data_IF_149005810811
#
_entry.id   IF_149005810811
#
_cell.length_a   1.000
_cell.length_b   1.000
_cell.length_c   1.000
_cell.angle_alpha   90.00
_cell.angle_beta   90.00
_cell.angle_gamma   90.00
#
_symmetry.space_group_name_H-M   'P 1'
#
loop_
_entity.id
_entity.type
_entity.pdbx_description
1 polymer ?
#
# COMPACT_ATOMS: atom_id res chain seq x y z
N UNK A 1 -9.02 -9.02 5.81
CA UNK A 1 -7.97 -8.56 6.36
C UNK A 1 -6.34 -8.54 5.46
N UNK A 2 -5.33 -8.18 6.00
CA UNK A 2 -4.33 -7.77 5.67
C UNK A 2 -2.86 -7.88 6.65
N UNK A 3 -1.37 -7.99 6.34
CA UNK A 3 0.10 -8.15 6.63
C UNK A 3 0.44 -6.61 6.64
N UNK A 4 1.13 -6.58 7.47
CA UNK A 4 2.50 -5.20 7.57
C UNK A 4 3.70 -5.84 8.21
N UNK A 5 4.74 -5.44 7.34
CA UNK A 5 5.99 -6.09 7.95
C UNK A 5 6.69 -4.63 7.55
N UNK A 6 7.63 -4.20 8.56
CA UNK A 6 8.63 -2.41 8.72
C UNK A 6 10.05 -3.30 9.33
N UNK A 7 11.03 -2.65 8.14
CA UNK A 7 12.62 -2.83 8.44
C UNK A 7 12.88 -1.49 8.95
N UNK A 8 13.66 -1.57 9.93
CA UNK A 8 14.32 0.39 10.27
C UNK A 8 15.47 -0.60 9.85
N UNK A 9 16.59 0.33 8.92
CA UNK A 9 17.79 0.01 8.88
C UNK A 9 18.55 1.26 9.48
N UNK A 10 19.43 0.87 10.59
CA UNK A 10 20.58 2.07 10.98
C UNK A 10 19.41 3.28 11.48
N UNK A 11 18.33 3.22 12.42
CA UNK A 11 17.82 3.91 12.76
C UNK A 11 17.43 5.42 11.94
N UNK A 12 17.23 5.24 10.41
CA UNK A 12 17.30 6.22 9.59
C UNK A 12 16.38 5.64 8.14
N UNK A 13 16.49 4.78 8.06
CA UNK A 13 15.62 3.82 6.83
C UNK A 13 14.17 3.32 6.81
N UNK A 14 13.21 3.38 7.12
CA UNK A 14 11.72 2.94 7.34
C UNK A 14 11.39 2.21 5.78
N UNK A 15 11.45 0.86 5.96
CA UNK A 15 10.39 0.25 4.80
C UNK A 15 9.43 -0.35 5.20
N UNK A 16 8.44 0.00 4.76
CA UNK A 16 7.23 -0.56 5.15
C UNK A 16 6.51 -1.12 3.76
N UNK A 17 6.44 -2.20 4.43
CA UNK A 17 5.65 -3.75 3.73
C UNK A 17 4.22 -3.36 4.07
N UNK A 18 2.85 -3.77 3.09
CA UNK A 18 1.84 -3.69 3.54
C UNK A 18 1.10 -4.76 2.16
N UNK A 19 0.38 -5.58 2.05
CA UNK A 19 -0.30 -5.92 1.27
C UNK A 19 -1.87 -6.57 2.19
N UNK A 20 -2.50 -7.25 1.04
CA UNK A 20 -3.84 -8.09 1.52
C UNK A 20 -3.79 -9.27 1.55
N UNK A 21 -4.17 -10.18 2.03
CA UNK A 21 -4.54 -11.43 2.08
C UNK A 21 -5.49 -12.02 1.20
N UNK A 22 -4.72 -12.81 0.38
CA UNK A 22 -5.61 -13.54 -0.85
C UNK A 22 -6.57 -14.64 -0.34
N UNK A 23 -7.73 -14.64 -0.25
CA UNK A 23 -8.30 -15.36 -0.34
C UNK A 23 -8.81 -16.51 0.33
N UNK A 24 -7.82 -17.73 -0.27
CA UNK A 24 -7.49 -18.90 0.47
C UNK A 24 -6.87 -18.32 1.77
N UNK A 25 -6.17 -17.11 1.87
CA UNK A 25 -4.98 -17.09 3.00
C UNK A 25 -5.45 -15.89 4.00
N UNK A 26 -7.00 -15.29 3.47
CA UNK A 26 -8.09 -14.97 4.72
C UNK A 26 -8.26 -15.71 5.44
N UNK A 27 -8.30 -17.02 5.32
CA UNK A 27 -9.23 -18.13 6.20
C UNK A 27 -8.45 -18.44 6.82
N UNK A 28 -6.84 -18.67 6.49
CA UNK A 28 -5.73 -19.06 7.57
C UNK A 28 -6.18 -18.84 9.02
N UNK A 29 -5.28 -19.68 10.15
CA UNK A 29 -5.27 -19.32 11.02
C UNK A 29 -4.33 -18.26 11.19
N UNK A 30 -4.25 -17.38 12.88
CA UNK A 30 -3.46 -16.44 12.89
C UNK A 30 -2.54 -17.02 13.15
N UNK A 31 -1.81 -18.00 13.33
CA UNK A 31 -0.36 -18.21 13.88
C UNK A 31 0.22 -18.82 12.26
N UNK A 32 -0.99 -19.07 11.49
CA UNK A 32 -0.34 -19.28 9.96
C UNK A 32 0.28 -17.99 9.13
N UNK A 33 -0.57 -16.79 9.50
CA UNK A 33 -0.51 -15.37 9.32
C UNK A 33 0.88 -14.88 9.58
N UNK A 34 0.69 -15.12 10.70
CA UNK A 34 2.06 -14.34 11.60
C UNK A 34 3.07 -15.10 10.74
N UNK A 35 3.75 -16.26 10.60
CA UNK A 35 4.30 -17.29 10.15
C UNK A 35 4.55 -16.44 8.51
N UNK A 36 3.98 -16.61 7.74
CA UNK A 36 3.75 -16.19 6.43
C UNK A 36 4.16 -14.47 6.33
N UNK A 37 3.57 -13.65 7.16
CA UNK A 37 4.11 -12.58 7.24
C UNK A 37 5.78 -12.30 7.38
N UNK A 38 6.45 -12.94 8.26
CA UNK A 38 7.78 -13.21 8.18
C UNK A 38 8.19 -13.60 6.86
N UNK A 39 7.52 -14.38 6.09
CA UNK A 39 7.98 -15.35 5.01
C UNK A 39 8.20 -13.96 3.99
N UNK A 40 6.61 -13.58 3.55
CA UNK A 40 6.59 -11.92 2.61
C UNK A 40 7.51 -11.00 3.03
N UNK A 41 7.57 -10.48 4.38
CA UNK A 41 8.54 -9.58 4.62
C UNK A 41 10.07 -9.89 4.34
N UNK A 42 10.79 -11.08 4.52
CA UNK A 42 11.87 -11.59 3.90
C UNK A 42 12.04 -11.37 2.22
N UNK A 43 10.84 -12.38 1.54
CA UNK A 43 11.05 -12.18 0.64
C UNK A 43 11.02 -11.13 -0.58
N UNK A 44 9.92 -9.95 0.07
CA UNK A 44 9.40 -8.74 -0.27
C UNK A 44 10.90 -7.56 -0.39
N UNK A 45 11.70 -7.92 0.73
CA UNK A 45 13.06 -7.13 0.91
C UNK A 45 14.38 -7.56 0.74
N UNK A 46 13.85 -8.75 -0.57
CA UNK A 46 15.59 -9.54 -0.62
C UNK A 46 16.44 -8.96 -1.04
N UNK A 47 15.75 -8.19 -1.75
CA UNK A 47 17.00 -7.11 -2.68
C UNK A 47 17.86 -6.33 -2.25
N UNK A 48 17.16 -5.58 -0.96
CA UNK A 48 17.38 -5.32 0.21
C UNK A 48 18.54 -5.79 1.14
N UNK A 49 18.43 -7.08 1.24
CA UNK A 49 18.94 -7.82 1.99
C UNK A 49 20.25 -8.11 2.10
N UNK A 50 20.27 -8.16 0.42
CA UNK A 50 21.26 -8.50 -0.27
C UNK A 50 22.54 -7.22 -0.97
N UNK A 51 21.72 -5.94 -0.52
CA UNK A 51 22.81 -5.03 -0.84
C UNK A 51 22.95 -4.46 0.68
N UNK A 52 22.54 -4.90 2.08
CA UNK A 52 23.22 -4.42 3.13
C UNK A 52 24.34 -5.47 3.49
N UNK A 53 25.12 -4.77 4.03
CA UNK A 53 26.89 -5.75 4.81
C UNK A 53 26.15 -6.52 6.04
N UNK A 54 25.08 -5.94 6.87
CA UNK A 54 24.46 -6.12 8.10
C UNK A 54 24.17 -7.90 7.66
N UNK A 55 24.30 -9.40 8.11
CA UNK A 55 23.13 -10.04 8.20
C UNK A 55 22.82 -10.44 9.63
N UNK A 56 22.49 -9.39 10.50
CA UNK A 56 21.99 -9.87 11.97
C UNK A 56 20.42 -9.23 11.63
N UNK A 57 19.58 -9.56 11.43
CA UNK A 57 18.20 -8.59 12.01
C UNK A 57 17.65 -9.19 13.37
N UNK A 58 17.09 -7.51 13.67
CA UNK A 58 16.34 -8.19 15.21
C UNK A 58 14.90 -7.95 14.68
N UNK A 59 14.42 -9.20 15.01
CA UNK A 59 12.95 -8.93 14.63
C UNK A 59 12.08 -8.63 15.62
N UNK A 60 11.16 -8.30 15.73
CA UNK A 60 10.56 -7.42 16.86
C UNK A 60 8.98 -8.11 16.39
N UNK A 61 8.17 -8.81 17.47
CA UNK A 61 7.20 -9.29 17.09
C UNK A 61 6.10 -9.51 18.72
N UNK A 62 4.56 -9.23 18.44
CA UNK A 62 4.07 -9.29 19.77
C UNK A 62 3.16 -10.58 20.18
N UNK A 63 3.16 -11.13 19.28
CA UNK A 63 2.83 -12.71 18.94
C UNK A 63 3.48 -14.04 19.59
N UNK A 64 3.66 -13.86 21.18
CA UNK A 64 4.20 -15.40 21.89
C UNK A 64 4.71 -16.65 21.25
N UNK A 65 3.03 -16.66 19.88
CA UNK A 65 3.40 -18.00 19.50
C UNK A 65 4.66 -17.76 18.58
N UNK A 66 4.53 -16.99 17.78
CA UNK A 66 5.19 -16.54 16.34
C UNK A 66 6.90 -16.51 16.91
N UNK A 67 7.31 -15.19 18.18
CA UNK A 67 8.31 -15.24 18.81
C UNK A 67 8.56 -16.75 19.36
N UNK A 68 7.66 -17.81 19.77
CA UNK A 68 8.57 -18.91 20.65
C UNK A 68 9.06 -20.10 19.53
N UNK A 69 8.36 -20.36 18.14
CA UNK A 69 8.07 -20.78 16.74
C UNK A 69 9.55 -20.61 16.37
N UNK A 70 9.91 -19.61 16.41
CA UNK A 70 10.78 -18.92 14.95
C UNK A 70 12.20 -18.75 15.99
N UNK A 71 11.45 -18.20 17.63
CA UNK A 71 12.88 -18.26 18.54
C UNK A 71 13.93 -20.19 18.86
N UNK A 72 13.05 -20.66 18.62
CA UNK A 72 13.56 -22.09 19.22
C UNK A 72 13.47 -23.11 17.99
N UNK A 73 12.93 -22.30 17.26
CA UNK A 73 13.16 -23.12 15.49
C UNK A 73 12.16 -24.81 15.36
N UNK A 74 10.75 -24.46 16.96
CA UNK A 74 10.49 -25.45 17.15
C UNK A 74 8.86 -24.89 17.22
N UNK A 75 7.71 -26.34 16.57
CA UNK A 75 6.71 -25.98 16.41
C UNK A 75 5.89 -26.87 16.16
N UNK A 76 4.35 -26.58 16.65
CA UNK A 76 3.61 -28.07 15.47
C UNK A 76 3.76 -28.42 14.49
N UNK A 77 3.33 -29.50 14.25
CA UNK A 77 3.40 -30.05 13.11
C UNK A 77 3.11 -29.70 11.83
N UNK A 78 1.42 -28.62 11.94
CA UNK A 78 0.81 -28.06 11.45
C UNK A 78 1.58 -27.20 10.30
N UNK A 79 2.85 -26.23 11.28
CA UNK A 79 3.71 -25.07 11.08
C UNK A 79 4.56 -25.31 10.21
N UNK A 80 5.24 -26.66 10.49
CA UNK A 80 7.03 -26.88 10.28
C UNK A 80 6.95 -26.59 8.97
N UNK A 81 6.47 -26.82 7.80
CA UNK A 81 6.86 -26.73 6.36
C UNK A 81 7.01 -25.23 6.09
N UNK A 82 6.40 -24.58 6.28
CA UNK A 82 5.72 -23.09 6.58
C UNK A 82 6.94 -22.87 7.01
N UNK A 83 7.79 -22.92 8.33
CA UNK A 83 8.87 -22.42 9.24
C UNK A 83 9.99 -22.94 8.14
N UNK A 84 10.10 -24.06 7.52
CA UNK A 84 11.51 -24.44 6.48
C UNK A 84 11.38 -23.40 6.06
N UNK A 85 10.39 -22.80 4.85
CA UNK A 85 10.14 -22.10 3.87
C UNK A 85 11.25 -20.81 4.61
N UNK A 86 10.76 -20.07 5.76
CA UNK A 86 11.17 -19.27 6.11
C UNK A 86 13.27 -19.49 6.62
N UNK A 87 12.75 -20.75 7.54
CA UNK A 87 14.62 -21.21 7.47
C UNK A 87 15.07 -21.09 6.26
N UNK A 88 14.60 -21.89 5.10
CA UNK A 88 15.59 -22.10 3.67
C UNK A 88 15.55 -20.35 3.25
N UNK A 89 15.18 -19.34 3.25
CA UNK A 89 14.72 -17.61 2.65
C UNK A 89 16.05 -17.00 3.36
N UNK A 90 15.91 -17.26 5.21
CA UNK A 90 17.09 -16.77 5.54
C UNK A 90 18.29 -17.71 4.82
N UNK A 91 18.86 -18.68 5.09
CA UNK A 91 19.64 -19.12 4.57
C UNK A 91 20.19 -19.07 3.12
N UNK A 92 19.40 -18.71 2.39
CA UNK A 92 19.99 -18.65 1.44
C UNK A 92 20.03 -16.99 1.16
N UNK A 93 19.55 -16.36 2.04
CA UNK A 93 19.65 -14.49 2.09
C UNK A 93 20.87 -14.16 3.52
N UNK A 94 22.06 -15.38 3.90
CA UNK A 94 22.46 -15.41 5.01
C UNK A 94 22.28 -14.25 6.06
N UNK A 95 20.68 -14.58 6.34
CA UNK A 95 20.21 -13.94 7.48
C UNK A 95 19.96 -14.58 9.06
N UNK A 96 20.84 -13.81 9.93
CA UNK A 96 20.87 -14.28 11.73
C UNK A 96 19.80 -13.44 12.03
N UNK A 97 18.49 -14.07 12.39
CA UNK A 97 17.09 -13.27 12.60
C UNK A 97 17.29 -13.77 13.93
N UNK A 98 17.87 -12.70 15.04
CA UNK A 98 17.16 -12.62 16.53
C UNK A 98 15.19 -12.22 17.25
N UNK A 99 14.76 -13.04 17.53
CA UNK A 99 13.43 -12.37 17.75
C UNK A 99 13.27 -11.48 19.25
N UNK A 100 12.68 -10.43 19.15
CA UNK A 100 12.40 -10.09 20.76
C UNK A 100 10.68 -9.99 20.95
N UNK A 101 10.52 -10.52 21.60
CA UNK A 101 9.04 -10.09 22.00
C UNK A 101 8.32 -8.41 22.60
N UNK A 102 7.70 -7.74 21.90
CA UNK A 102 7.10 -6.67 22.55
C UNK A 102 5.71 -5.92 22.51
N UNK A 103 5.49 -5.55 23.65
CA UNK A 103 4.12 -5.14 23.71
C UNK A 103 3.15 -4.85 23.08
N UNK A 104 1.95 -5.29 22.82
CA UNK A 104 0.97 -5.01 21.29
C UNK A 104 1.32 -3.19 20.98
N UNK A 105 0.98 -2.59 22.36
CA UNK A 105 1.28 -0.94 22.52
C UNK A 105 2.16 -0.72 22.10
N UNK A 106 3.42 -0.68 21.78
CA UNK A 106 4.21 -0.41 21.35
C UNK A 106 4.33 -1.28 19.67
N UNK A 107 3.68 -2.12 19.76
CA UNK A 107 3.45 -2.72 17.64
C UNK A 107 2.17 -1.75 17.07
N UNK A 108 1.60 -1.15 18.02
CA UNK A 108 0.47 -0.17 17.59
C UNK A 108 0.88 0.53 16.37
N UNK A 109 2.32 0.63 15.72
CA UNK A 109 2.45 1.20 14.55
C UNK A 109 2.04 0.16 13.20
N UNK A 110 2.44 -0.93 14.05
CA UNK A 110 2.30 -2.39 12.96
C UNK A 110 0.94 -2.66 12.63
N UNK A 111 -0.09 -2.47 13.42
CA UNK A 111 -1.35 -2.58 14.13
C UNK A 111 -2.30 -1.98 13.55
N UNK A 112 -1.84 -0.57 12.99
CA UNK A 112 -3.23 0.60 12.84
C UNK A 112 -2.78 0.66 11.51
N UNK A 113 -1.71 -0.04 10.84
CA UNK A 113 -1.83 -0.59 9.54
C UNK A 113 -2.41 -1.11 8.63
N UNK A 114 -2.83 -1.94 9.57
CA UNK A 114 -3.82 -3.31 8.70
C UNK A 114 -5.01 -2.66 8.77
N UNK A 115 -5.23 -1.64 9.18
CA UNK A 115 -6.72 -1.01 9.15
C UNK A 115 -6.61 0.47 8.58
N UNK A 116 -5.78 0.83 7.06
CA UNK A 116 -5.56 1.52 6.64
C UNK A 116 -6.56 1.70 5.37
N UNK A 117 -6.90 3.09 5.34
CA UNK A 117 -8.06 3.44 4.55
C UNK A 117 -8.38 2.58 3.68
N UNK A 118 -9.49 1.73 4.19
CA UNK A 118 -9.97 0.51 3.26
C UNK A 118 -11.23 1.29 2.71
N UNK A 119 -11.80 2.43 3.03
CA UNK A 119 -13.28 2.58 2.45
C UNK A 119 -12.82 3.81 1.51
N UNK A 120 -12.04 4.05 1.50
CA UNK A 120 -11.19 5.33 0.58
C UNK A 120 -11.47 6.51 0.70
N UNK A 121 -11.35 6.60 1.98
CA UNK A 121 -12.67 7.80 2.22
C UNK A 121 -11.66 9.08 2.93
N UNK A 122 -10.51 8.82 2.77
CA UNK A 122 -9.03 9.70 3.17
C UNK A 122 -9.43 10.95 1.88
N UNK A 123 -9.60 12.31 2.39
CA UNK A 123 -9.35 13.03 0.88
C UNK A 123 -8.08 14.32 1.21
N UNK A 124 -7.60 14.69 0.31
CA UNK A 124 -6.86 15.72 0.18
C UNK A 124 -7.63 16.88 0.14
N UNK A 125 -7.09 18.16 0.83
CA UNK A 125 -7.54 19.42 1.22
C UNK A 125 -7.69 19.91 -0.55
N UNK A 126 -8.68 20.66 -0.72
CA UNK A 126 -9.12 21.47 -1.96
C UNK A 126 -8.26 21.96 -2.21
N UNK A 127 -7.68 23.07 -1.60
CA UNK A 127 -6.14 24.05 -1.73
C UNK A 127 -5.21 23.31 -2.36
N UNK A 128 -4.80 22.04 -1.84
CA UNK A 128 -3.58 21.22 -2.44
C UNK A 128 -3.93 21.00 -3.82
N UNK A 129 -5.30 20.01 -4.08
CA UNK A 129 -5.69 19.48 -5.36
C UNK A 129 -5.54 20.77 -6.41
N UNK A 130 -5.93 21.99 -6.07
CA UNK A 130 -6.28 23.26 -6.98
C UNK A 130 -5.01 23.90 -7.07
N UNK A 131 -3.98 23.78 -6.25
CA UNK A 131 -2.60 23.87 -6.83
C UNK A 131 -1.57 22.86 -7.07
N UNK A 132 -2.02 21.59 -7.16
CA UNK A 132 -1.30 20.30 -7.81
C UNK A 132 -1.86 20.73 -9.54
N UNK A 133 -3.09 21.11 -9.57
CA UNK A 133 -3.90 21.01 -11.04
C UNK A 133 -3.12 22.91 -11.73
N UNK A 134 -3.01 23.41 -11.36
CA UNK A 134 -2.24 24.96 -11.41
C UNK A 134 -0.58 24.36 -12.05
N UNK A 135 0.12 23.88 -10.92
CA UNK A 135 1.14 23.37 -11.27
C UNK A 135 1.53 22.82 -12.39
N UNK A 136 0.94 21.35 -12.78
CA UNK A 136 0.77 20.74 -13.66
C UNK A 136 -0.12 21.61 -14.91
N UNK A 137 -1.04 22.29 -15.19
CA UNK A 137 -1.51 22.81 -15.94
C UNK A 137 -2.48 21.59 -16.29
N UNK A 138 -2.93 20.83 -15.30
CA UNK A 138 -3.88 19.38 -15.36
C UNK A 138 -4.83 19.59 -14.67
N UNK A 139 -6.33 19.76 -15.23
CA UNK A 139 -7.28 19.89 -14.95
C UNK A 139 -7.96 18.75 -14.90
N UNK A 140 -7.87 17.63 -14.22
CA UNK A 140 -9.20 16.63 -13.92
C UNK A 140 -10.66 17.05 -14.69
N UNK A 141 -11.08 15.74 -14.94
CA UNK A 141 -12.08 15.93 -15.88
C UNK A 141 -13.52 14.86 -14.72
N UNK A 142 -12.79 14.10 -14.00
CA UNK A 142 -13.67 13.05 -13.44
C UNK A 142 -12.58 12.58 -12.11
N UNK A 143 -13.04 12.44 -10.86
CA UNK A 143 -12.63 11.73 -9.45
C UNK A 143 -13.55 10.29 -10.24
N UNK A 144 -12.56 9.31 -9.85
CA UNK A 144 -12.63 7.87 -9.99
C UNK A 144 -12.99 7.52 -8.64
N UNK A 145 -12.45 7.85 -7.53
CA UNK A 145 -12.69 7.23 -6.27
C UNK A 145 -13.28 8.22 -5.41
N UNK A 146 -14.30 9.25 -5.30
CA UNK A 146 -15.03 10.13 -4.94
C UNK A 146 -16.18 9.06 -4.03
N UNK A 147 -16.84 9.61 -3.18
CA UNK A 147 -18.48 9.47 -2.81
C UNK A 147 -18.95 10.94 -3.51
N UNK A 148 -20.55 10.81 -2.97
CA UNK A 148 -21.28 12.02 -3.41
C UNK A 148 -21.21 13.10 -2.29
N UNK A 149 -20.86 13.12 -1.19
CA UNK A 149 -20.72 14.03 0.54
C UNK A 149 -18.87 14.78 -0.29
N UNK A 150 -18.47 14.16 -1.38
CA UNK A 150 -16.90 15.16 -1.68
C UNK A 150 -16.59 15.09 -2.61
N UNK A 151 -17.54 15.93 -3.54
CA UNK A 151 -17.61 16.01 -4.88
C UNK A 151 -16.03 17.20 -4.99
N UNK A 152 -15.09 17.08 -5.36
CA UNK A 152 -14.06 17.78 -5.93
C UNK A 152 -13.82 18.50 -7.65
N UNK A 153 -14.49 17.16 -8.22
CA UNK A 153 -14.73 17.52 -9.39
C UNK A 153 -16.76 16.93 -9.89
N UNK A 154 -17.26 17.80 -10.45
CA UNK A 154 -18.38 17.39 -10.78
C UNK A 154 -19.26 16.12 -11.18
N UNK A 155 -18.13 15.73 -12.27
CA UNK A 155 -18.42 14.10 -12.32
C UNK A 155 -17.52 13.67 -11.43
N UNK A 156 -17.94 12.15 -10.91
CA UNK A 156 -17.10 11.20 -10.37
C UNK A 156 -17.99 10.04 -10.61
N UNK A 157 -17.08 8.80 -10.32
CA UNK A 157 -17.29 7.51 -10.30
C UNK A 157 -17.01 6.91 -8.60
N UNK A 158 -18.02 6.30 -8.38
CA UNK A 158 -17.66 5.34 -6.90
C UNK A 158 -17.73 3.89 -6.98
N UNK A 159 -16.76 3.43 -6.17
CA UNK A 159 -17.02 1.87 -5.63
C UNK A 159 -18.27 1.81 -4.88
N UNK A 160 -18.87 2.61 -4.44
CA UNK A 160 -20.04 2.05 -3.32
C UNK A 160 -21.30 2.24 -4.37
N UNK A 161 -21.57 0.65 -4.69
CA UNK A 161 -23.00 0.48 -5.48
C UNK A 161 -24.38 1.17 -4.55
N UNK A 162 -24.47 1.84 -3.52
CA UNK A 162 -25.86 2.13 -2.98
C UNK A 162 -25.89 3.78 -3.25
N UNK A 163 -24.46 4.35 -3.57
CA UNK A 163 -24.70 5.65 -3.79
C UNK A 163 -25.36 5.81 -4.98
N UNK A 164 -26.63 7.00 -4.65
CA UNK A 164 -27.54 7.00 -5.83
C UNK A 164 -27.33 8.69 -6.45
N UNK A 165 -25.74 9.54 -6.01
CA UNK A 165 -25.20 10.60 -6.42
C UNK A 165 -24.13 10.51 -7.73
N UNK A 166 -24.19 9.11 -8.23
CA UNK A 166 -23.61 9.11 -9.47
C UNK A 166 -23.49 7.84 -10.28
N UNK A 167 -24.30 8.20 -11.85
CA UNK A 167 -24.23 7.18 -12.51
C UNK A 167 -23.13 6.49 -13.04
N UNK A 168 -22.10 6.51 -12.59
CA UNK A 168 -21.03 5.53 -12.71
C UNK A 168 -20.77 4.60 -11.06
N UNK A 169 -21.16 3.58 -11.43
CA UNK A 169 -21.20 2.71 -10.53
C UNK A 169 -19.85 1.72 -10.72
N UNK A 170 -18.51 1.29 -9.91
CA UNK A 170 -17.58 0.07 -10.10
C UNK A 170 -16.74 1.29 -11.38
N UNK A 171 -15.64 2.01 -10.95
CA UNK A 171 -15.04 2.86 -11.63
C UNK A 171 -14.45 1.82 -12.90
N UNK A 172 -13.62 0.74 -12.60
CA UNK A 172 -13.29 -0.40 -13.42
C UNK A 172 -13.54 -0.69 -14.58
N UNK A 173 -15.47 -0.63 -14.55
CA UNK A 173 -15.80 -1.24 -15.63
C UNK A 173 -15.67 -0.11 -17.03
N UNK A 174 -15.50 1.15 -16.53
CA UNK A 174 -15.78 2.54 -17.79
C UNK A 174 -13.51 2.23 -18.37
N UNK A 175 -14.35 2.74 -19.69
CA UNK A 175 -12.66 3.21 -20.02
C UNK A 175 -12.13 4.48 -19.64
N UNK A 176 -10.86 4.53 -19.50
CA UNK A 176 -10.11 5.57 -18.74
C UNK A 176 -9.29 6.51 -19.92
N UNK A 177 -8.82 5.83 -21.05
CA UNK A 177 -8.44 6.51 -21.99
C UNK A 177 -8.39 8.03 -22.70
N UNK A 178 -9.61 8.36 -22.69
CA UNK A 178 -9.78 9.52 -22.77
C UNK A 178 -10.35 10.53 -21.86
N UNK A 179 -10.30 10.21 -21.11
CA UNK A 179 -10.84 11.38 -19.84
C UNK A 179 -9.77 11.36 -19.40
N UNK A 180 -9.54 13.11 -18.22
CA UNK A 180 -8.32 13.46 -17.46
C UNK A 180 -9.20 13.38 -15.91
N UNK A 181 -7.99 12.21 -15.43
CA UNK A 181 -8.69 11.10 -14.21
C UNK A 181 -7.95 12.11 -13.02
N UNK A 182 -8.77 12.34 -12.41
CA UNK A 182 -8.22 12.39 -10.41
C UNK A 182 -8.28 11.30 -10.19
N UNK A 183 -7.10 10.81 -9.55
CA UNK A 183 -7.60 9.12 -8.71
C UNK A 183 -7.05 9.30 -7.10
N UNK A 184 -7.81 9.12 -6.35
CA UNK A 184 -7.28 9.20 -4.78
C UNK A 184 -7.55 7.97 -4.25
N UNK A 185 -7.19 6.52 -4.85
CA UNK A 185 -7.48 5.28 -4.20
C UNK A 185 -7.21 4.74 -2.61
N UNK A 186 -8.01 3.77 -2.45
CA UNK A 186 -7.33 2.76 -1.63
C UNK A 186 -6.28 2.16 -1.86
N UNK A 187 -5.38 2.08 -0.52
CA UNK A 187 -3.97 1.57 -0.37
C UNK A 187 -4.03 0.18 -1.49
N UNK A 188 -5.14 -0.72 -0.83
CA UNK A 188 -5.26 -2.13 -1.81
C UNK A 188 -5.29 -2.01 -2.83
N UNK A 189 -6.19 -1.14 -3.46
CA UNK A 189 -6.36 -1.10 -5.20
C UNK A 189 -5.63 -0.32 -5.82
N UNK A 190 -4.60 0.15 -5.15
CA UNK A 190 -3.48 0.70 -6.15
C UNK A 190 -2.46 0.38 -7.11
N UNK A 191 -2.15 -1.30 -6.98
CA UNK A 191 -2.13 -2.21 -8.19
C UNK A 191 -2.62 -2.16 -9.57
N UNK A 192 -4.23 -2.10 -9.25
CA UNK A 192 -5.10 -2.98 -10.15
C UNK A 192 -5.40 -1.22 -10.79
N UNK A 193 -5.57 -0.15 -9.79
CA UNK A 193 -5.61 0.68 -10.99
C UNK A 193 -4.39 1.24 -11.67
N UNK A 194 -3.21 1.10 -11.67
CA UNK A 194 -2.10 1.03 -12.31
C UNK A 194 -2.27 -0.12 -13.28
N UNK A 195 -2.52 -0.70 -13.23
CA UNK A 195 -3.30 -1.75 -14.44
C UNK A 195 -3.68 -1.33 -15.32
N UNK A 196 -4.83 -1.01 -14.72
CA UNK A 196 -6.04 -0.54 -15.72
C UNK A 196 -5.78 0.99 -16.32
N UNK A 197 -4.92 1.94 -15.53
CA UNK A 197 -4.32 3.41 -16.13
C UNK A 197 -3.26 2.45 -17.36
N UNK A 198 -2.87 1.43 -17.26
CA UNK A 198 -2.10 0.49 -18.66
C UNK A 198 -2.73 0.61 -19.51
N UNK A 199 -3.57 -0.49 -19.19
CA UNK A 199 -4.76 -1.13 -20.28
C UNK A 199 -5.15 -0.19 -20.98
N UNK A 200 -5.75 0.88 -20.24
CA UNK A 200 -6.94 2.00 -21.13
C UNK A 200 -5.69 3.24 -21.92
N UNK A 201 -4.68 2.94 -22.15
CA UNK A 201 -3.71 4.22 -22.04
C UNK A 201 -4.09 5.56 -21.31
N UNK A 202 -4.62 5.09 -20.13
CA UNK A 202 -5.21 6.53 -19.38
C UNK A 202 -4.17 7.88 -18.89
N UNK A 203 -4.40 9.07 -19.01
CA UNK A 203 -3.72 9.66 -18.20
C UNK A 203 -4.35 10.39 -17.16
N UNK A 204 -4.03 10.33 -15.49
CA UNK A 204 -4.55 11.09 -14.62
C UNK A 204 -3.28 11.85 -13.63
N UNK A 205 -3.70 12.49 -12.50
CA UNK A 205 -2.88 12.46 -10.87
C UNK A 205 -3.53 11.55 -10.13
N UNK A 206 -2.82 10.74 -9.99
CA UNK A 206 -2.76 9.60 -8.65
C UNK A 206 -2.36 10.46 -7.68
N UNK A 207 -3.00 9.96 -6.57
CA UNK A 207 -2.37 10.59 -5.07
C UNK A 207 -1.99 9.04 -4.58
N UNK A 208 -0.83 9.04 -3.59
CA UNK A 208 -0.22 7.90 -3.45
C UNK A 208 0.17 7.96 -2.15
N UNK A 209 0.74 7.42 -0.85
CA UNK A 209 1.89 7.24 0.03
C UNK A 209 2.93 7.20 -0.95
N UNK A 210 3.99 7.24 -0.34
CA UNK A 210 5.69 7.53 -0.30
C UNK A 210 5.75 6.37 0.17
N UNK A 211 6.12 5.18 -0.51
CA UNK A 211 6.38 3.78 0.55
C UNK A 211 7.67 3.12 -0.22
N UNK A 212 9.32 3.40 -0.11
CA UNK A 212 9.62 2.49 -0.11
C UNK A 212 9.60 1.42 -0.30
N UNK A 213 9.87 -0.09 -1.55
CA UNK A 213 9.68 -1.35 -1.23
C UNK A 213 8.76 -1.49 -1.42
N UNK A 214 7.33 -1.01 -1.94
CA UNK A 214 6.00 -1.38 -2.62
C UNK A 214 6.60 -1.80 -3.62
N UNK A 215 5.77 -2.80 -4.15
CA UNK A 215 5.51 -3.00 -5.82
C UNK A 215 4.74 -1.97 -6.41
N UNK A 216 3.56 -1.28 -6.48
CA UNK A 216 3.03 -0.78 -6.91
C UNK A 216 3.54 0.67 -6.70
N UNK A 217 4.40 1.04 -5.53
CA UNK A 217 4.95 1.94 -5.90
C UNK A 217 6.23 2.58 -6.95
N UNK A 218 7.27 1.33 -7.04
CA UNK A 218 8.36 1.35 -8.01
C UNK A 218 7.20 1.66 -9.58
N UNK A 219 6.19 0.84 -9.61
CA UNK A 219 5.12 0.56 -10.83
C UNK A 219 4.66 2.63 -11.21
N UNK A 220 4.57 3.11 -10.13
CA UNK A 220 4.00 4.26 -10.11
C UNK A 220 4.94 5.28 -10.25
N UNK A 221 6.22 5.30 -9.72
CA UNK A 221 7.31 6.21 -10.10
C UNK A 221 7.57 5.56 -11.63
N UNK A 222 7.88 4.46 -11.86
CA UNK A 222 8.31 4.34 -13.69
C UNK A 222 7.08 4.67 -14.63
N UNK A 223 5.80 4.71 -14.35
CA UNK A 223 4.91 5.20 -14.97
C UNK A 223 4.55 7.21 -15.45
N UNK A 224 4.87 7.62 -13.87
CA UNK A 224 5.32 8.94 -13.64
C UNK A 224 6.10 9.98 -14.50
N UNK A 225 5.12 11.11 -15.04
CA UNK A 225 5.83 11.71 -15.86
C UNK A 225 6.66 13.39 -14.83
N UNK A 226 5.75 13.09 -13.99
CA UNK A 226 6.04 14.13 -13.15
C UNK A 226 5.73 13.90 -11.55
N UNK A 227 6.28 14.39 -10.98
CA UNK A 227 6.22 14.26 -9.46
C UNK A 227 6.20 15.33 -8.61
N UNK A 228 5.07 15.30 -7.24
CA UNK A 228 5.35 16.30 -6.42
C UNK A 228 5.25 15.95 -5.07
N UNK A 229 5.77 16.22 -3.94
CA UNK A 229 6.00 15.68 -2.27
C UNK A 229 4.64 16.92 -2.11
N UNK A 230 3.62 16.04 -1.20
CA UNK A 230 2.66 16.96 -0.69
C UNK A 230 2.59 17.09 0.92
N UNK A 231 3.66 15.96 1.37
CA UNK A 231 3.98 16.22 2.77
C UNK A 231 3.21 14.99 3.82
N UNK A 232 3.82 15.18 5.06
CA UNK A 232 3.06 13.85 6.11
C UNK A 232 1.35 13.97 5.65
N UNK A 233 0.92 12.53 5.44
CA UNK A 233 -0.36 12.03 5.35
C UNK A 233 -1.33 12.41 6.69
N UNK A 234 -0.79 12.54 7.58
CA UNK A 234 -1.59 12.97 8.93
C UNK A 234 -1.81 14.74 8.79
N UNK A 235 -0.98 14.97 7.95
CA UNK A 235 -1.33 16.89 8.01
C UNK A 235 -1.97 17.42 6.36
N UNK A 236 -2.11 16.54 5.92
CA UNK A 236 -2.60 16.88 4.35
C UNK A 236 -3.51 16.13 4.06
N UNK A 237 -3.87 14.74 4.68
CA UNK A 237 -5.53 14.43 4.30
C UNK A 237 -6.54 13.88 5.49
N UNK A 238 -7.15 14.18 4.94
CA UNK A 238 -8.54 14.43 5.83
C UNK A 238 -9.09 13.00 5.82
N UNK A 239 -9.98 12.58 7.60
CA UNK A 239 -10.36 11.38 7.61
C UNK A 239 -11.40 11.46 7.16
N UNK A 240 -12.48 10.27 6.20
CA UNK A 240 -13.83 10.75 6.51
C UNK A 240 -14.45 10.01 7.33
N UNK A 241 -16.16 9.78 7.70
CA UNK A 241 -16.61 9.76 8.66
C UNK A 241 -16.90 7.77 8.92
N UNK A 242 -16.84 6.97 7.48
CA UNK A 242 -16.82 5.90 7.41
C UNK A 242 -15.65 5.11 8.48
N UNK A 243 -14.07 6.03 7.90
CA UNK A 243 -12.87 6.06 8.78
C UNK A 243 -13.24 5.98 9.79
N UNK A 244 -14.18 7.50 10.76
CA UNK A 244 -14.02 7.46 11.91
C UNK A 244 -14.62 6.39 12.83
N UNK A 245 -15.71 5.95 11.92
CA UNK A 245 -16.60 4.81 12.88
C UNK A 245 -16.29 4.17 12.81
N UNK A 246 -15.55 3.15 11.95
CA UNK A 246 -14.73 2.30 11.44
C UNK A 246 -13.16 1.81 12.57
N UNK A 247 -12.80 2.90 13.08
CA UNK A 247 -11.92 2.81 13.74
C UNK A 247 -10.42 2.90 12.93
N UNK A 248 -10.23 3.40 11.78
CA UNK A 248 -9.29 3.51 10.97
C UNK A 248 -8.94 4.50 10.94
N UNK A 249 -7.71 3.94 10.49
CA UNK A 249 -6.39 5.58 10.57
C UNK A 249 -5.74 6.04 9.20
N UNK A 250 -5.41 6.85 9.18
CA UNK A 250 -4.71 7.45 7.62
C UNK A 250 -3.68 7.13 7.66
N UNK A 251 -2.74 6.84 6.21
CA UNK A 251 -1.38 6.69 5.97
C UNK A 251 -0.75 7.02 7.07
N UNK A 252 0.50 6.35 7.48
CA UNK A 252 1.66 7.06 7.88
C UNK A 252 2.92 7.10 6.48
N UNK A 253 3.80 8.46 7.21
CA UNK A 253 4.78 9.00 6.20
C UNK A 253 3.94 9.86 5.83
N UNK A 254 4.86 10.15 4.12
CA UNK A 254 4.55 11.06 3.26
C UNK A 254 3.65 10.81 2.07
N UNK A 255 2.73 11.71 1.31
CA UNK A 255 2.23 11.47 0.33
C UNK A 255 2.74 12.59 -0.88
N UNK A 256 2.40 11.73 -1.83
CA UNK A 256 2.74 12.56 -3.56
C UNK A 256 1.59 12.54 -4.34
N UNK A 257 1.32 13.46 -4.65
CA UNK A 257 0.90 13.49 -6.78
C UNK A 257 1.92 13.17 -7.60
N UNK A 258 1.32 12.21 -8.43
CA UNK A 258 2.00 11.73 -9.21
C UNK A 258 1.21 12.17 -10.80
N UNK A 259 1.93 12.04 -11.67
CA UNK A 259 1.40 12.35 -13.13
C UNK A 259 1.51 11.77 -13.70
N UNK A 260 0.81 10.75 -14.18
CA UNK A 260 0.82 10.04 -15.08
C UNK A 260 -0.20 9.71 -16.72
N UNK A 261 0.83 10.26 -17.78
CA UNK A 261 0.74 10.21 -19.09
C UNK A 261 1.03 8.74 -19.82
N UNK A 262 0.14 7.53 -19.47
CA UNK A 262 0.71 6.53 -20.37
C UNK A 262 0.08 6.85 -21.96
N UNK A 263 -0.79 7.30 -22.09
CA UNK A 263 -0.97 7.32 -23.82
C UNK A 263 -0.18 8.28 -24.82
N UNK A 264 1.06 8.80 -24.36
CA UNK A 264 1.96 9.07 -25.28
C UNK A 264 3.08 8.38 -24.82
N UNK A 265 3.14 7.52 -23.77
CA UNK A 265 4.36 6.16 -23.85
C UNK A 265 4.14 5.07 -24.77
N UNK A 266 4.01 5.67 -26.35
CA UNK A 266 4.37 4.78 -27.48
C UNK A 266 5.93 4.75 -28.01
N UNK A 267 6.68 3.48 -27.48
CA UNK A 267 7.80 3.64 -27.86
C UNK A 267 8.45 2.89 -26.52
N UNK A 268 9.24 1.56 -26.45
CA UNK A 268 9.79 0.58 -25.86
C UNK A 268 9.30 0.21 -24.80
N UNK A 269 8.89 -1.73 -25.17
CA UNK A 269 9.72 -2.59 -24.65
C UNK A 269 8.76 -3.85 -25.41
N UNK A 270 9.71 -4.08 -26.45
CA UNK A 270 9.93 -5.80 -26.76
C UNK A 270 11.07 -6.01 -26.51
N UNK A 271 11.57 -6.41 -25.68
CA UNK A 271 12.67 -7.65 -25.34
C UNK A 271 12.80 -7.88 -23.88
#
# INVERSE_FOLDING_TARGET
MGWRATLIYKNQIELIQYCCWRENEAEMTSNVKEIKVIYYGLLRLEQIFKMMQDQAVLRRQDNTTAVYVIGKWNAKESLIERIKQVFYLMKRLKLLITTIRIPGKLNSTTDSLSRLCRSGECTLNDGMIQMICKTWNYMPEINIFATQYKKLINNYATVDLNDLGTHFHNAFNYKWGKVKLYIHPPIPILSRVLQKMRQDKAQGIVIAPIQLGQSWFTKLKNLSTRFLFLGQANKILEMGQRMKNKDQKLPPGNVGAFLLDISQMSGEICQ
#
